data_IF_019375073600
#
_entry.id   IF_019375073600
#
_cell.length_a   1.000
_cell.length_b   1.000
_cell.length_c   1.000
_cell.angle_alpha   90.00
_cell.angle_beta   90.00
_cell.angle_gamma   90.00
#
_symmetry.space_group_name_H-M   'P 1'
#
loop_
_entity.id
_entity.type
_entity.pdbx_description
1 polymer ?
#
# COMPACT_ATOMS: atom_id res chain seq x y z
N UNK A 1 -10.28 -13.05 4.91
CA UNK A 1 -9.31 -11.92 4.37
C UNK A 1 -9.68 -10.71 5.39
N UNK A 2 -10.86 -10.86 6.43
CA UNK A 2 -11.37 -9.66 7.01
C UNK A 2 -10.65 -9.26 8.31
N UNK A 3 -9.48 -9.88 8.58
CA UNK A 3 -8.84 -9.53 9.74
C UNK A 3 -7.54 -8.90 9.79
N UNK A 4 -7.43 -8.47 8.01
CA UNK A 4 -5.99 -7.82 8.25
C UNK A 4 -5.87 -6.37 8.06
N UNK A 5 -4.81 -5.75 8.25
CA UNK A 5 -4.91 -4.01 8.44
C UNK A 5 -4.31 -3.74 7.39
N UNK A 6 -4.82 -2.68 6.63
CA UNK A 6 -4.69 -1.86 5.39
C UNK A 6 -4.00 -0.18 5.40
N UNK A 7 -3.42 0.32 4.80
CA UNK A 7 -2.83 1.50 4.61
C UNK A 7 -3.04 1.98 3.50
N UNK A 8 -3.50 3.22 3.26
CA UNK A 8 -3.47 3.52 2.08
C UNK A 8 -2.99 5.01 2.06
N UNK A 9 -1.81 5.14 1.16
CA UNK A 9 -0.88 6.77 1.09
C UNK A 9 -0.98 7.09 0.03
N UNK A 10 -1.47 8.45 -0.19
CA UNK A 10 -1.60 9.11 -1.07
C UNK A 10 -1.74 11.14 -0.84
N UNK A 11 -1.67 11.26 -1.72
CA UNK A 11 -1.44 12.89 -1.28
C UNK A 11 -2.40 13.57 -1.81
N UNK A 12 -2.81 12.48 -3.05
CA UNK A 12 -4.47 13.42 -3.06
C UNK A 12 -5.70 12.96 -2.38
N UNK A 13 -6.11 14.03 -1.60
CA UNK A 13 -7.38 14.08 -0.39
C UNK A 13 -8.42 13.28 -1.09
N UNK A 14 -8.93 13.43 -1.76
CA UNK A 14 -10.46 13.18 -2.61
C UNK A 14 -10.13 11.96 -2.97
N UNK A 15 -9.32 11.30 -3.43
CA UNK A 15 -9.02 10.16 -3.99
C UNK A 15 -8.77 9.06 -2.48
N UNK A 16 -7.55 9.51 -1.62
CA UNK A 16 -7.18 8.71 -0.13
C UNK A 16 -8.94 8.57 0.53
N UNK A 17 -10.00 9.37 0.56
CA UNK A 17 -11.18 9.47 1.31
C UNK A 17 -11.92 8.82 0.64
N UNK A 18 -12.22 8.45 -0.67
CA UNK A 18 -13.34 8.22 -1.98
C UNK A 18 -12.55 6.08 -1.67
N UNK A 19 -10.97 6.24 -1.46
CA UNK A 19 -10.74 4.40 -1.80
C UNK A 19 -11.40 3.95 -0.04
N UNK A 20 -11.01 4.68 1.32
CA UNK A 20 -11.08 4.65 2.33
C UNK A 20 -12.40 4.11 2.77
N UNK A 21 -13.35 4.90 2.25
CA UNK A 21 -14.83 4.65 2.20
C UNK A 21 -15.26 3.62 2.06
N UNK A 22 -14.75 3.29 0.21
CA UNK A 22 -15.02 1.80 -0.09
C UNK A 22 -14.35 0.94 0.45
N UNK A 23 -13.31 0.70 1.38
CA UNK A 23 -12.55 -0.71 1.79
C UNK A 23 -13.29 -0.62 3.06
N UNK A 24 -14.03 0.58 4.05
CA UNK A 24 -14.31 0.03 4.61
C UNK A 24 -15.44 -0.23 4.43
N UNK A 25 -16.30 -0.13 3.49
CA UNK A 25 -17.73 -0.25 2.96
C UNK A 25 -18.05 -2.21 3.01
N UNK A 26 -16.51 -2.56 2.66
CA UNK A 26 -16.16 -4.40 2.65
C UNK A 26 -15.80 -4.71 3.85
N UNK A 27 -15.69 -4.13 4.91
CA UNK A 27 -15.38 -4.48 6.53
C UNK A 27 -13.79 -4.74 6.45
N UNK A 28 -13.35 -3.84 5.39
CA UNK A 28 -11.57 -3.98 6.23
C UNK A 28 -11.00 -2.83 6.59
N UNK A 29 -10.48 -3.43 7.69
CA UNK A 29 -9.81 -2.14 8.67
C UNK A 29 -8.45 -1.49 7.66
N UNK A 30 -9.18 -0.35 7.46
CA UNK A 30 -8.19 0.71 6.74
C UNK A 30 -7.64 2.17 7.32
N UNK A 31 -6.56 2.27 7.13
CA UNK A 31 -6.15 3.80 7.52
C UNK A 31 -5.47 4.65 6.65
N UNK A 32 -5.67 6.03 6.38
CA UNK A 32 -5.26 6.72 5.41
C UNK A 32 -3.97 7.04 5.91
N UNK A 33 -3.24 7.59 4.92
CA UNK A 33 -1.98 8.53 5.19
C UNK A 33 -1.39 9.71 4.15
N UNK A 34 -1.61 10.63 4.45
CA UNK A 34 -1.45 11.71 3.29
C UNK A 34 -0.03 11.88 2.97
N UNK A 35 0.84 11.45 3.05
CA UNK A 35 2.79 11.49 2.82
C UNK A 35 2.91 10.11 3.84
N UNK A 36 4.85 10.16 2.75
CA UNK A 36 5.52 9.27 3.17
C UNK A 36 5.86 9.48 4.66
N UNK A 37 6.46 10.71 5.12
CA UNK A 37 6.53 10.73 6.40
C UNK A 37 5.22 10.38 7.41
N UNK A 38 4.03 10.20 6.75
CA UNK A 38 3.54 9.94 7.58
C UNK A 38 2.26 8.22 7.80
N UNK A 39 2.60 8.06 6.60
CA UNK A 39 2.75 6.53 6.55
C UNK A 39 3.79 5.89 7.20
N UNK A 40 5.29 6.20 7.50
CA UNK A 40 6.10 5.65 8.47
C UNK A 40 5.86 6.17 9.94
N UNK A 41 5.31 7.22 10.25
CA UNK A 41 4.85 7.73 11.59
C UNK A 41 4.08 6.56 12.37
N UNK A 42 3.21 6.59 11.27
CA UNK A 42 1.26 5.16 11.81
C UNK A 42 2.61 3.89 11.80
N UNK A 43 3.29 3.52 10.57
CA UNK A 43 3.69 2.46 10.91
C UNK A 43 4.85 2.07 12.04
N UNK A 44 5.06 2.86 12.83
CA UNK A 44 6.04 2.83 14.15
C UNK A 44 5.03 2.81 14.99
N UNK A 45 4.05 3.04 14.83
CA UNK A 45 3.10 2.87 16.07
C UNK A 45 2.41 1.89 16.22
N UNK A 46 1.66 1.56 15.23
CA UNK A 46 1.27 -0.06 14.65
C UNK A 46 1.42 -0.65 13.48
N UNK A 47 1.75 -2.37 13.39
CA UNK A 47 1.91 -3.08 11.88
C UNK A 47 0.88 -3.12 11.36
N UNK A 48 0.76 -3.18 9.76
CA UNK A 48 0.12 -2.92 8.94
C UNK A 48 0.43 -4.51 8.37
N UNK A 49 -0.47 -4.82 7.49
CA UNK A 49 -0.75 -6.19 6.65
C UNK A 49 0.04 -5.57 5.27
N UNK A 50 -1.00 -5.07 4.92
CA UNK A 50 -1.04 -4.42 3.49
C UNK A 50 -0.67 -2.85 3.51
N UNK A 51 0.16 -2.40 2.96
CA UNK A 51 0.32 -0.76 2.52
C UNK A 51 -0.14 -0.66 0.33
N UNK A 52 -0.95 0.62 0.43
CA UNK A 52 -1.23 1.20 -1.30
C UNK A 52 -0.41 1.98 -0.86
N UNK A 53 0.23 2.40 -1.83
CA UNK A 53 1.13 3.12 -1.73
C UNK A 53 1.49 4.39 -2.96
N UNK A 54 1.36 5.32 -3.20
CA UNK A 54 1.01 6.23 -4.50
C UNK A 54 2.68 6.31 -4.62
N UNK A 55 3.07 6.54 -6.23
CA UNK A 55 4.23 6.10 -6.26
C UNK A 55 4.71 7.93 -6.40
N UNK A 56 3.80 9.12 -6.77
CA UNK A 56 4.24 10.16 -7.34
C UNK A 56 3.42 10.77 -5.57
N UNK A 57 4.74 11.78 -4.67
CA UNK A 57 4.25 12.51 -3.79
C UNK A 57 5.12 13.26 -3.40
N UNK A 58 4.44 14.40 -3.83
CA UNK A 58 5.86 15.91 -2.70
C UNK A 58 6.70 15.32 -1.53
N UNK A 59 7.92 15.80 -1.63
CA UNK A 59 8.40 15.43 -0.26
C UNK A 59 9.35 14.17 -0.63
N UNK A 60 9.05 12.90 0.23
CA UNK A 60 8.97 11.75 0.71
C UNK A 60 8.26 10.75 -0.63
N UNK A 61 8.95 10.59 -2.36
CA UNK A 61 8.06 9.89 -2.91
C UNK A 61 7.50 8.51 -2.99
N UNK A 62 6.94 7.77 -3.58
CA UNK A 62 6.90 6.39 -3.09
C UNK A 62 7.92 5.72 -3.04
N UNK A 63 8.95 5.51 -3.85
CA UNK A 63 9.97 4.68 -3.94
C UNK A 63 10.74 5.01 -2.55
N UNK A 64 10.87 6.41 -2.38
CA UNK A 64 11.57 6.17 -0.91
C UNK A 64 10.87 5.59 -0.01
N UNK A 65 9.43 6.22 0.10
CA UNK A 65 8.46 5.32 1.32
C UNK A 65 8.79 3.88 1.62
N UNK A 66 8.80 3.42 0.31
CA UNK A 66 9.01 1.76 -0.13
C UNK A 66 10.14 1.25 0.62
N UNK A 67 11.37 2.09 0.29
CA UNK A 67 12.60 1.73 0.84
C UNK A 67 12.35 1.63 2.50
N UNK A 68 11.89 2.51 3.04
CA UNK A 68 12.12 2.61 4.18
C UNK A 68 10.64 1.97 4.87
N UNK A 69 9.94 1.64 4.54
CA UNK A 69 8.96 0.62 5.43
C UNK A 69 9.59 -0.91 4.63
N UNK A 70 10.54 -1.01 3.77
CA UNK A 70 10.45 -2.56 3.74
C UNK A 70 11.97 -3.04 4.88
N UNK A 71 13.07 -1.39 5.20
CA UNK A 71 14.01 -1.78 6.26
C UNK A 71 13.14 -1.65 7.12
N UNK A 72 12.23 -1.43 7.90
CA UNK A 72 11.79 -1.54 9.24
C UNK A 72 10.30 -2.61 9.28
N UNK A 73 9.70 -2.88 8.85
CA UNK A 73 9.03 -3.78 8.39
C UNK A 73 9.10 -4.60 6.88
N UNK A 74 10.39 -5.63 6.97
CA UNK A 74 10.28 -6.79 5.65
C UNK A 74 8.68 -7.62 5.48
N UNK A 75 8.11 -7.43 6.01
CA UNK A 75 7.34 -8.42 5.86
C UNK A 75 6.11 -7.97 5.75
N UNK A 76 5.65 -6.84 6.06
CA UNK A 76 4.84 -5.86 5.32
C UNK A 76 4.75 -6.09 3.85
N UNK A 77 3.83 -6.27 3.56
CA UNK A 77 3.86 -6.07 2.08
C UNK A 77 2.96 -5.12 1.13
N UNK A 78 3.43 -4.08 0.12
CA UNK A 78 3.34 -3.04 -0.52
C UNK A 78 3.16 -3.10 -2.13
N UNK A 79 1.16 -2.89 -2.21
CA UNK A 79 1.18 -2.76 -3.29
C UNK A 79 1.45 -1.31 -4.17
N UNK A 80 1.91 -0.92 -5.10
CA UNK A 80 2.20 0.48 -5.57
C UNK A 80 1.02 0.89 -6.41
N UNK A 81 0.50 2.14 -6.11
CA UNK A 81 -0.12 2.80 -7.07
C UNK A 81 0.36 3.85 -8.09
N UNK A 82 -0.14 3.93 -9.64
CA UNK A 82 0.76 4.06 -10.45
C UNK A 82 0.15 4.98 -11.34
N UNK A 83 -0.33 5.93 -11.79
CA UNK A 83 -0.66 6.52 -13.35
C UNK A 83 0.38 6.34 -14.38
N UNK A 84 0.27 6.47 -15.52
CA UNK A 84 0.88 6.22 -16.67
C UNK A 84 2.51 6.69 -16.81
N UNK A 85 2.03 7.79 -16.62
CA UNK A 85 3.59 8.81 -16.31
C UNK A 85 4.37 8.22 -15.52
N UNK A 86 4.48 6.83 -14.44
CA UNK A 86 4.98 6.83 -13.08
C UNK A 86 4.67 4.92 -13.12
N UNK A 87 4.55 4.27 -14.80
CA UNK A 87 4.86 2.91 -14.85
C UNK A 87 6.26 2.50 -14.46
N UNK A 88 7.31 3.33 -15.27
CA UNK A 88 8.62 2.75 -14.72
C UNK A 88 8.54 2.63 -13.40
N UNK A 89 7.91 4.14 -12.35
CA UNK A 89 8.65 3.91 -10.66
C UNK A 89 7.88 2.29 -10.52
N UNK A 90 6.64 2.13 -10.95
CA UNK A 90 5.92 0.62 -10.53
C UNK A 90 6.85 -0.34 -10.43
N UNK A 91 7.83 -0.50 -11.91
CA UNK A 91 8.40 -1.61 -11.83
C UNK A 91 9.62 -1.19 -11.08
N UNK A 92 9.99 -0.51 -10.84
CA UNK A 92 11.41 0.10 -10.38
C UNK A 92 10.67 -0.59 -8.25
N UNK A 93 9.58 0.10 -8.11
CA UNK A 93 8.93 -0.67 -6.66
C UNK A 93 9.17 -1.97 -6.79
N UNK A 94 9.06 -2.62 -7.94
CA UNK A 94 8.96 -4.19 -8.04
C UNK A 94 10.21 -4.70 -7.69
N UNK A 95 11.31 -4.16 -7.98
CA UNK A 95 12.75 -4.48 -8.18
C UNK A 95 12.91 -3.98 -6.61
N UNK A 96 12.33 -3.11 -6.16
CA UNK A 96 12.84 -2.65 -4.74
C UNK A 96 11.62 -3.82 -3.61
N UNK A 97 11.00 -4.45 -3.50
CA UNK A 97 10.39 -5.57 -3.23
C UNK A 97 8.97 -5.03 -3.16
N UNK A 98 8.43 -4.29 -3.66
CA UNK A 98 6.58 -4.33 -3.92
C UNK A 98 6.39 -5.42 -3.97
N UNK A 99 5.02 -6.10 -3.85
CA UNK A 99 4.62 -7.32 -4.08
C UNK A 99 3.88 -6.85 -5.34
N UNK A 100 3.32 -6.22 -5.93
CA UNK A 100 2.63 -5.62 -7.33
C UNK A 100 2.65 -4.42 -7.07
N UNK A 101 2.05 -3.55 -8.15
CA UNK A 101 1.50 -2.79 -8.65
C UNK A 101 -0.14 -2.68 -9.41
N UNK A 102 -1.04 -1.43 -9.12
CA UNK A 102 -2.45 -1.38 -9.69
C UNK A 102 -1.78 0.28 -10.54
N UNK A 103 -2.64 0.23 -11.45
CA UNK A 103 -2.79 1.73 -12.40
C UNK A 103 -3.95 2.34 -12.07
N UNK A 104 -3.55 3.29 -11.84
CA UNK A 104 -4.86 4.61 -11.86
C UNK A 104 -5.37 4.72 -12.80
N UNK A 105 -6.62 4.92 -13.23
CA UNK A 105 -7.99 4.68 -12.23
C UNK A 105 -7.93 3.50 -11.84
N UNK A 106 -8.17 3.74 -10.53
CA UNK A 106 -8.54 1.84 -10.04
C UNK A 106 -9.35 1.59 -10.14
N UNK A 107 -9.28 0.22 -10.17
CA UNK A 107 -10.41 -0.93 -10.28
C UNK A 107 -10.21 -1.57 -8.95
N UNK A 108 -11.52 -1.49 -8.26
CA UNK A 108 -11.81 -1.52 -6.80
C UNK A 108 -11.64 -3.53 -7.08
N UNK A 109 -12.01 -4.14 -8.01
CA UNK A 109 -12.50 -5.18 -8.08
C UNK A 109 -10.57 -5.65 -8.38
N UNK A 110 -9.66 -5.50 -8.96
CA UNK A 110 -8.48 -5.83 -9.22
C UNK A 110 -7.71 -5.65 -7.77
N UNK A 111 -7.51 -4.36 -7.22
CA UNK A 111 -6.61 -4.16 -5.81
C UNK A 111 -7.25 -5.34 -4.76
N UNK A 112 -8.50 -5.18 -4.83
CA UNK A 112 -9.20 -6.14 -3.22
C UNK A 112 -8.22 -7.53 -3.65
N UNK A 113 -7.94 -7.72 -4.92
CA UNK A 113 -7.82 -9.28 -5.26
C UNK A 113 -6.12 -9.47 -4.93
N UNK A 114 -5.28 -7.89 -5.75
CA UNK A 114 -3.97 -7.95 -4.73
C UNK A 114 -3.77 -7.41 -3.76
N UNK A 115 -4.31 -7.43 -2.65
CA UNK A 115 -4.19 -6.85 -1.42
C UNK A 115 -5.00 -8.33 -0.68
N UNK A 116 -5.27 -9.22 -1.03
CA UNK A 116 -5.85 -10.61 -0.56
C UNK A 116 -4.48 -11.28 -1.09
N UNK A 117 -3.62 -11.10 -2.19
CA UNK A 117 -2.74 -12.09 -2.34
C UNK A 117 -1.26 -11.74 -1.87
N UNK A 118 -1.26 -10.29 -1.76
CA UNK A 118 -0.39 -10.03 -0.66
C UNK A 118 -0.23 -10.43 0.79
N UNK A 119 -1.52 -10.29 1.57
CA UNK A 119 -1.87 -10.64 2.68
C UNK A 119 -1.14 -12.33 3.17
N UNK A 120 -1.90 -12.58 1.91
CA UNK A 120 -1.78 -14.71 2.23
C UNK A 120 -0.10 -14.88 1.71
N UNK A 121 0.68 -14.00 1.38
CA UNK A 121 1.93 -14.20 0.97
C UNK A 121 2.68 -13.62 2.11
N UNK A 122 2.44 -12.53 2.59
CA UNK A 122 3.01 -12.13 4.22
C UNK A 122 2.16 -13.34 5.20
N UNK A 123 1.45 -13.76 5.51
CA UNK A 123 1.17 -15.24 6.31
C UNK A 123 1.71 -16.71 5.68
N UNK A 124 2.26 -16.32 4.51
CA UNK A 124 3.41 -17.53 4.65
C UNK A 124 4.65 -17.61 5.09
N UNK A 125 5.64 -16.06 4.49
CA UNK A 125 6.41 -15.76 5.18
C UNK A 125 6.76 -15.88 6.65
N UNK A 126 5.63 -15.62 7.37
CA UNK A 126 5.33 -15.58 8.90
C UNK A 126 5.40 -16.77 9.15
N UNK A 127 5.17 -17.66 7.96
CA UNK A 127 4.50 -19.36 8.72
C UNK A 127 3.37 -19.42 9.53
N UNK A 128 2.50 -18.70 9.33
CA UNK A 128 1.11 -18.48 9.79
C UNK A 128 -0.03 -18.96 8.06
N UNK A 129 0.39 -19.43 7.82
CA UNK A 129 -0.37 -20.47 6.44
C UNK A 129 -1.03 -21.11 6.67
#
# INVERSE_FOLDING_TARGET
MDDFKVMVVDDEMDFLETIIKRLKARKIEVTGAESGYKALELLAAQDYDVIVLDVKMPGMDGIETLREIKKKKPLTEVIMLTGHASVESGIQGMQLGAFDYVMKPVALDELLEKMRQAYEKKLILEGKS
#
